data_IF_171425260402
#
_entry.id   IF_171425260402
#
_cell.length_a   1.000
_cell.length_b   1.000
_cell.length_c   1.000
_cell.angle_alpha   90.00
_cell.angle_beta   90.00
_cell.angle_gamma   90.00
#
_symmetry.space_group_name_H-M   'P 1'
#
loop_
_entity.id
_entity.type
_entity.pdbx_description
1 polymer ?
#
# COMPACT_ATOMS: atom_id res chain seq x y z
N UNK A 1 7.77 5.51 -7.40
CA UNK A 1 7.21 5.85 -5.64
C UNK A 1 8.20 6.29 -4.86
N UNK A 2 8.09 7.56 -3.74
CA UNK A 2 9.10 8.41 -3.26
C UNK A 2 9.75 7.62 -2.14
N UNK A 3 8.84 7.00 -0.99
CA UNK A 3 9.08 6.80 0.63
C UNK A 3 8.60 5.35 0.51
N UNK A 4 7.80 4.45 -0.08
CA UNK A 4 7.48 3.23 0.29
C UNK A 4 8.36 2.23 -1.37
N UNK A 5 8.87 1.40 -1.10
CA UNK A 5 9.97 0.78 -1.81
C UNK A 5 9.70 -0.61 -2.57
N UNK A 6 9.34 -1.01 -3.84
CA UNK A 6 8.50 -2.12 -4.27
C UNK A 6 9.06 -3.45 -3.54
N UNK A 7 10.48 -3.82 -2.95
CA UNK A 7 10.51 -4.47 -2.28
C UNK A 7 9.82 -4.68 -1.16
N UNK A 8 9.30 -3.95 -0.48
CA UNK A 8 8.80 -3.99 1.11
C UNK A 8 7.50 -3.79 0.97
N UNK A 9 6.80 -3.11 -0.75
CA UNK A 9 5.41 -3.87 -0.78
C UNK A 9 5.47 -5.01 -0.77
N UNK A 10 6.24 -5.83 -1.46
CA UNK A 10 6.41 -7.69 -1.90
C UNK A 10 6.84 -8.32 -0.45
N UNK A 11 7.71 -7.45 0.12
CA UNK A 11 7.36 -8.40 1.69
C UNK A 11 6.07 -7.90 3.00
N UNK A 12 5.49 -7.24 2.16
CA UNK A 12 3.86 -7.07 2.70
C UNK A 12 2.70 -8.35 2.29
N UNK A 13 3.18 -8.27 1.26
CA UNK A 13 2.24 -9.58 0.54
C UNK A 13 2.91 -10.57 0.48
N UNK A 14 4.08 -11.16 1.10
CA UNK A 14 4.71 -12.32 1.41
C UNK A 14 4.18 -12.28 2.70
N UNK A 15 4.24 -11.60 3.46
CA UNK A 15 4.21 -11.82 5.20
C UNK A 15 2.05 -12.07 5.10
N UNK A 16 1.21 -11.74 4.50
CA UNK A 16 0.18 -11.93 4.29
C UNK A 16 0.00 -13.44 3.96
N UNK A 17 0.49 -13.52 2.05
CA UNK A 17 0.62 -14.77 2.08
C UNK A 17 1.01 -15.92 2.93
N UNK A 18 1.56 -15.97 3.34
CA UNK A 18 2.55 -16.60 4.93
C UNK A 18 1.44 -16.67 6.16
N UNK A 19 0.37 -15.90 6.12
CA UNK A 19 -0.31 -16.10 7.59
C UNK A 19 0.45 -15.37 8.37
N UNK A 20 1.29 -14.64 8.39
CA UNK A 20 2.01 -13.96 9.40
C UNK A 20 1.51 -12.87 9.71
N UNK A 21 0.24 -12.75 10.89
CA UNK A 21 -0.41 -11.56 11.25
C UNK A 21 0.28 -10.49 12.07
N UNK A 22 1.40 -11.01 12.59
CA UNK A 22 1.86 -10.12 13.52
C UNK A 22 3.34 -9.42 12.91
N UNK A 23 3.60 -10.56 12.11
CA UNK A 23 4.88 -9.91 11.30
C UNK A 23 4.48 -8.85 9.86
N UNK A 24 3.21 -9.17 10.15
CA UNK A 24 2.28 -7.67 8.76
C UNK A 24 2.16 -6.42 9.41
N UNK A 25 1.18 -6.93 10.90
CA UNK A 25 1.24 -5.85 11.55
C UNK A 25 2.30 -4.82 12.27
N UNK A 26 3.29 -5.87 12.31
CA UNK A 26 4.80 -5.35 13.07
C UNK A 26 5.21 -4.32 11.63
N UNK A 27 5.14 -5.18 10.74
CA UNK A 27 5.84 -3.90 9.11
C UNK A 27 4.77 -3.02 8.66
N UNK A 28 3.75 -2.96 9.17
CA UNK A 28 2.79 -1.84 8.31
C UNK A 28 2.89 -0.76 9.33
N UNK A 29 3.03 -1.46 11.13
CA UNK A 29 3.30 -0.12 11.64
C UNK A 29 4.47 0.70 11.67
N UNK A 30 5.78 -0.19 11.45
CA UNK A 30 6.88 0.52 11.22
C UNK A 30 7.40 1.17 10.02
N UNK A 31 6.15 1.68 8.96
CA UNK A 31 6.08 2.24 8.20
C UNK A 31 6.22 3.90 8.49
N UNK A 32 6.54 5.15 8.08
CA UNK A 32 6.73 6.08 7.97
C UNK A 32 5.34 6.54 8.21
N UNK A 33 4.53 8.10 8.08
CA UNK A 33 3.19 8.46 7.26
C UNK A 33 2.96 8.41 5.68
N UNK A 34 4.26 8.78 5.27
CA UNK A 34 4.38 9.21 3.76
C UNK A 34 4.05 7.90 3.24
N UNK A 35 4.98 6.73 3.52
CA UNK A 35 4.95 5.44 3.00
C UNK A 35 3.70 4.70 3.71
N UNK A 36 3.03 4.90 4.14
CA UNK A 36 1.51 4.38 4.53
C UNK A 36 0.80 5.27 3.91
N UNK A 37 0.62 6.79 3.29
CA UNK A 37 -0.61 7.17 2.53
C UNK A 37 0.53 6.55 0.59
N UNK A 38 1.26 5.96 0.52
CA UNK A 38 1.77 5.41 -0.58
C UNK A 38 0.83 4.42 -0.43
N UNK A 39 1.27 4.14 0.60
CA UNK A 39 0.81 2.20 0.74
C UNK A 39 -0.98 2.26 0.49
N UNK A 40 -1.70 3.30 0.58
CA UNK A 40 -3.15 3.74 0.83
C UNK A 40 -3.45 3.98 -0.64
N UNK A 41 -3.05 5.07 -1.57
CA UNK A 41 -2.76 4.85 -3.02
C UNK A 41 -2.89 3.66 -3.76
N UNK A 42 -1.91 3.17 -3.62
CA UNK A 42 -1.59 1.62 -3.99
C UNK A 42 -3.31 1.10 -4.30
N UNK A 43 -3.68 0.69 -3.16
CA UNK A 43 -4.77 -0.02 -2.83
C UNK A 43 -5.95 0.83 -3.36
N UNK A 44 -6.08 2.33 -3.63
CA UNK A 44 -7.12 2.65 -4.28
C UNK A 44 -6.85 2.18 -5.64
N UNK A 45 -5.71 2.55 -6.39
CA UNK A 45 -5.49 1.82 -7.62
C UNK A 45 -5.98 0.63 -7.64
N UNK A 46 -5.83 -0.38 -7.08
CA UNK A 46 -6.26 -1.51 -7.49
C UNK A 46 -8.16 -1.50 -7.40
N UNK A 47 -8.46 -1.54 -6.27
CA UNK A 47 -9.31 -1.28 -5.92
C UNK A 47 -11.01 -0.43 -6.28
N UNK A 48 -10.18 0.93 -6.26
CA UNK A 48 -11.57 2.35 -6.81
C UNK A 48 -11.05 2.58 -8.81
N UNK A 49 -10.38 1.52 -9.42
CA UNK A 49 -10.06 2.17 -10.38
C UNK A 49 -9.09 3.64 -10.84
N UNK A 50 -8.98 3.79 -9.73
CA UNK A 50 -7.73 5.01 -9.89
C UNK A 50 -7.08 5.50 -10.73
N UNK A 51 -6.59 6.19 -11.54
CA UNK A 51 -5.81 6.69 -12.38
C UNK A 51 -4.41 6.75 -12.15
N UNK A 52 -3.26 6.11 -12.48
CA UNK A 52 -1.81 6.28 -12.06
C UNK A 52 -1.24 7.15 -12.46
N UNK A 53 -2.08 7.96 -13.51
CA UNK A 53 -2.08 9.14 -14.20
C UNK A 53 -1.84 10.26 -13.30
N UNK A 54 -2.72 10.55 -12.02
CA UNK A 54 -3.06 11.00 -10.87
C UNK A 54 -2.02 10.76 -9.58
N UNK A 55 -1.21 9.74 -9.62
CA UNK A 55 0.09 9.30 -8.48
C UNK A 55 0.11 9.95 -7.02
N UNK A 56 0.54 11.40 -7.81
CA UNK A 56 1.05 12.08 -6.69
C UNK A 56 0.10 12.92 -6.10
N UNK A 57 -1.28 12.93 -6.74
CA UNK A 57 -2.35 13.73 -5.97
C UNK A 57 -3.23 12.49 -5.09
N UNK A 58 -3.16 11.25 -5.78
CA UNK A 58 -3.52 10.17 -5.15
C UNK A 58 -2.81 9.96 -3.70
N UNK A 59 -1.69 10.20 -3.39
CA UNK A 59 -0.51 10.10 -2.16
C UNK A 59 -1.23 11.56 -1.72
N UNK A 60 -1.10 12.32 -2.00
CA UNK A 60 -1.80 13.51 -1.00
C UNK A 60 -3.02 13.51 -0.08
N UNK A 61 -3.79 13.13 -1.36
CA UNK A 61 -5.37 12.72 -0.39
C UNK A 61 -5.11 11.89 0.18
N UNK A 62 -4.64 10.80 -0.10
CA UNK A 62 -4.43 9.54 1.05
C UNK A 62 -3.68 9.99 2.48
N UNK A 63 -2.83 10.72 2.42
CA UNK A 63 -1.86 11.11 3.51
C UNK A 63 -3.09 12.07 4.49
N UNK A 64 -4.21 12.75 4.16
CA UNK A 64 -5.03 12.97 4.80
C UNK A 64 -6.31 12.14 4.76
N UNK A 65 -5.96 11.20 4.40
CA UNK A 65 -7.25 9.92 5.18
C UNK A 65 -6.40 8.87 5.75
N UNK A 66 -5.19 8.97 6.18
CA UNK A 66 -4.37 7.75 7.33
C UNK A 66 -4.65 8.78 8.67
N UNK A 67 -4.78 7.46 9.56
CA UNK A 67 -4.73 7.91 10.94
C UNK A 67 -3.85 6.86 11.80
N UNK A 68 -3.51 7.22 13.29
CA UNK A 68 -2.60 5.98 14.13
C UNK A 68 -3.49 4.29 13.56
N UNK A 69 -4.54 4.71 13.40
CA UNK A 69 -5.20 3.03 13.40
C UNK A 69 -5.37 2.28 11.81
N UNK A 70 -4.95 3.06 10.81
CA UNK A 70 -4.86 3.07 9.35
C UNK A 70 -4.02 1.45 9.23
N UNK A 71 -2.74 1.69 9.89
CA UNK A 71 -1.70 0.50 10.09
C UNK A 71 -2.61 -0.74 10.41
N UNK A 72 -3.02 -0.62 11.59
CA UNK A 72 -3.83 -2.54 11.70
C UNK A 72 -5.55 -2.49 10.85
N UNK A 73 -5.49 -1.25 10.41
CA UNK A 73 -7.10 -1.64 9.42
C UNK A 73 -6.43 -2.33 8.40
N UNK A 74 -5.19 -1.82 7.52
CA UNK A 74 -4.52 -2.93 6.71
C UNK A 74 -3.86 -4.12 6.73
N UNK A 75 -3.63 -4.74 7.96
CA UNK A 75 -3.24 -5.98 8.82
C UNK A 75 -4.54 -6.62 9.37
N UNK A 76 -5.27 -6.26 9.49
CA UNK A 76 -6.82 -7.00 9.16
C UNK A 76 -7.41 -7.38 7.53
N UNK A 77 -7.25 -6.86 7.43
CA UNK A 77 -7.45 -6.61 5.13
C UNK A 77 -7.37 -8.14 4.50
N UNK A 78 -7.94 -9.21 4.31
CA UNK A 78 -7.71 -10.60 3.82
C UNK A 78 -7.46 -9.85 2.03
N UNK A 79 -7.67 -9.17 2.16
CA UNK A 79 -7.47 -8.68 -0.01
C UNK A 79 -6.08 -7.44 0.12
N UNK A 80 -5.40 -7.68 1.22
CA UNK A 80 -4.40 -6.58 1.39
C UNK A 80 -3.14 -7.30 0.49
N UNK A 81 -2.90 -8.51 -0.18
CA UNK A 81 -1.64 -8.82 -1.06
C UNK A 81 -2.04 -8.91 -2.31
N UNK A 82 -3.17 -9.20 -2.28
CA UNK A 82 -3.47 -9.41 -3.85
C UNK A 82 -3.68 -7.69 -4.72
N UNK A 83 -4.49 -6.78 -3.86
CA UNK A 83 -4.64 -5.34 -3.51
C UNK A 83 -3.58 -4.49 -4.44
N UNK A 84 -2.13 -4.91 -3.33
CA UNK A 84 -0.98 -4.37 -3.14
C UNK A 84 -0.35 -4.72 -4.36
N UNK A 85 -0.31 -6.30 -5.22
CA UNK A 85 0.19 -6.96 -6.24
C UNK A 85 -0.52 -6.23 -7.51
N UNK A 86 -1.82 -5.90 -7.01
CA UNK A 86 -2.25 -5.38 -8.78
C UNK A 86 -1.96 -3.68 -8.79
N UNK A 87 -2.18 -3.56 -7.84
CA UNK A 87 -1.58 -1.47 -7.20
C UNK A 87 -0.16 -1.64 -7.95
N UNK A 88 0.87 -2.72 -7.55
CA UNK A 88 1.84 -2.39 -8.13
C UNK A 88 2.67 -2.59 -9.87
N UNK A 89 1.54 -3.61 -10.23
CA UNK A 89 1.50 -3.78 -11.61
C UNK A 89 0.99 -3.04 -12.10
N UNK A 90 -0.10 -1.88 -11.75
CA UNK A 90 -0.96 -0.50 -12.68
C UNK A 90 0.08 0.51 -12.92
N UNK A 91 1.00 0.35 -11.72
CA UNK A 91 1.68 1.70 -11.62
C UNK A 91 3.02 1.16 -12.35
N UNK A 92 3.57 0.23 -12.69
CA UNK A 92 4.55 -0.09 -13.12
C UNK A 92 4.13 -0.38 -14.85
N UNK A 93 3.34 -0.50 -14.98
CA UNK A 93 2.67 -0.30 -16.76
C UNK A 93 2.75 1.02 -16.67
N UNK A 94 2.51 1.91 -15.85
CA UNK A 94 2.23 3.35 -16.01
C UNK A 94 4.06 4.10 -16.51
N UNK A 95 4.86 3.22 -15.88
CA UNK A 95 6.11 4.04 -15.92
C UNK A 95 6.79 4.92 -14.86
N UNK A 96 5.81 4.82 -13.76
CA UNK A 96 5.55 5.53 -12.48
C UNK A 96 6.64 4.97 -11.32
N UNK A 97 7.04 3.14 -11.42
CA UNK A 97 7.47 2.63 -10.47
C UNK A 97 8.91 2.93 -9.94
#
# INVERSE_FOLDING_TARGET
MKHLSPDRVRRLVDLQGTGDADGLAAELRALPQDALAELKALLWLARDDESPRHWDALVIEARFKIDEKTAGLFAEDEQLGNSLTRGLEILDASGRL
#
